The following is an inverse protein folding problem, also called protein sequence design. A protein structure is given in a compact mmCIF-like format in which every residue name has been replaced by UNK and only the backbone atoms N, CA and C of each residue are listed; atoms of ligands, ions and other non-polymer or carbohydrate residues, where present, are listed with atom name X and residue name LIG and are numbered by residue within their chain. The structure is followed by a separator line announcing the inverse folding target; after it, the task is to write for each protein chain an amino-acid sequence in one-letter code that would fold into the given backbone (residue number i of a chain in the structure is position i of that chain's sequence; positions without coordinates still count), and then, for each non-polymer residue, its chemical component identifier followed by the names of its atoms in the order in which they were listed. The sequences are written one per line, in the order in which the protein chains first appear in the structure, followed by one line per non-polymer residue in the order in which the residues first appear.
data_IF_727244079086
#
_entry.id   IF_727244079086
#
_cell.length_a   1.000
_cell.length_b   1.000
_cell.length_c   1.000
_cell.angle_alpha   90.00
_cell.angle_beta   90.00
_cell.angle_gamma   90.00
#
_symmetry.space_group_name_H-M   'P 1'
#
loop_
_entity.id
_entity.type
_entity.pdbx_description
1 polymer ?
#
# COMPACT_ATOMS: atom_id res chain seq x y z
N UNK A 1 -7.26 43.39 -25.34
CA UNK A 1 -6.15 44.42 -25.08
C UNK A 1 -4.66 43.33 -24.82
N UNK A 2 -4.52 42.40 -23.56
CA UNK A 2 -3.35 41.43 -23.41
C UNK A 2 -3.49 40.46 -24.66
N UNK A 3 -4.32 39.52 -25.47
CA UNK A 3 -4.64 39.30 -26.66
C UNK A 3 -3.79 40.03 -27.89
N UNK A 4 -4.22 41.54 -27.59
CA UNK A 4 -4.06 42.21 -29.04
C UNK A 4 -2.39 42.20 -29.08
N UNK A 5 -2.07 43.18 -27.50
CA UNK A 5 -0.71 43.21 -27.00
C UNK A 5 0.66 41.25 -27.49
N UNK A 6 -0.51 40.93 -27.20
CA UNK A 6 0.54 39.35 -27.65
C UNK A 6 0.31 39.19 -29.36
N UNK A 7 -0.31 40.15 -30.10
CA UNK A 7 -0.50 39.41 -31.49
C UNK A 7 0.59 40.65 -31.93
N UNK A 8 0.92 41.78 -31.74
CA UNK A 8 1.97 42.64 -31.70
C UNK A 8 0.91 43.92 -32.14
N UNK A 9 -0.20 43.94 -31.54
CA UNK A 9 -1.01 45.50 -31.93
C UNK A 9 -0.76 46.37 -31.44
N UNK A 10 -0.06 46.45 -30.28
CA UNK A 10 0.04 46.94 -29.06
C UNK A 10 1.50 47.09 -28.43
N UNK A 11 2.02 48.34 -28.57
CA UNK A 11 3.77 48.44 -28.34
C UNK A 11 3.72 48.38 -26.44
N UNK A 12 2.56 49.31 -25.60
CA UNK A 12 2.92 49.41 -24.95
C UNK A 12 1.25 49.29 -23.85
N UNK A 13 1.49 48.82 -22.54
CA UNK A 13 0.26 48.90 -22.07
C UNK A 13 0.27 49.85 -20.37
N UNK A 14 -0.48 51.40 -20.48
CA UNK A 14 -0.50 51.89 -19.18
C UNK A 14 -1.33 51.35 -18.47
N UNK A 15 -1.50 51.35 -16.87
CA UNK A 15 -1.91 50.99 -16.34
C UNK A 15 -1.92 51.73 -14.54
N UNK A 16 -2.83 52.24 -14.11
CA UNK A 16 -3.10 52.64 -12.73
C UNK A 16 -1.86 52.15 -11.75
N UNK A 17 -2.18 50.87 -10.93
CA UNK A 17 -1.43 50.18 -10.66
C UNK A 17 -1.11 48.55 -10.72
N UNK A 18 -0.24 47.68 -10.16
CA UNK A 18 0.04 46.42 -9.92
C UNK A 18 -1.79 45.91 -10.21
N UNK A 19 -2.23 46.03 -8.77
CA UNK A 19 -3.24 45.67 -8.24
C UNK A 19 -4.34 46.30 -9.28
N UNK A 20 -4.79 46.59 -10.36
CA UNK A 20 -5.33 46.76 -11.28
C UNK A 20 -4.92 46.12 -12.40
N UNK A 21 -4.11 45.66 -12.59
CA UNK A 21 -3.38 44.87 -13.66
C UNK A 21 -4.04 43.47 -13.54
N UNK A 22 -4.13 42.71 -12.23
CA UNK A 22 -4.50 41.85 -12.60
C UNK A 22 -4.67 41.65 -11.13
N UNK A 23 -6.04 40.62 -10.86
CA UNK A 23 -6.47 40.21 -9.43
C UNK A 23 -5.35 38.83 -8.84
N UNK A 24 -4.49 38.57 -9.30
CA UNK A 24 -3.31 37.04 -8.49
C UNK A 24 -2.20 37.59 -8.93
N UNK A 25 -1.45 37.44 -8.17
CA UNK A 25 -0.03 37.44 -8.27
C UNK A 25 0.67 36.62 -9.57
N UNK A 26 0.34 35.19 -9.09
CA UNK A 26 0.88 34.65 -10.51
C UNK A 26 0.16 34.70 -12.03
N UNK A 27 -1.23 35.33 -12.35
CA UNK A 27 -1.52 35.69 -13.50
C UNK A 27 -0.85 36.85 -13.33
N UNK A 28 -0.57 38.11 -12.49
CA UNK A 28 -0.01 38.98 -13.26
C UNK A 28 1.67 39.00 -13.42
N UNK A 29 2.47 38.06 -12.60
CA UNK A 29 3.78 37.56 -12.97
C UNK A 29 3.65 36.91 -14.83
N UNK A 30 3.01 35.61 -15.17
CA UNK A 30 2.80 35.06 -15.97
C UNK A 30 2.73 36.04 -17.20
N UNK A 31 1.66 36.61 -17.24
CA UNK A 31 1.26 37.86 -17.77
C UNK A 31 2.29 38.99 -18.78
N UNK A 32 3.15 39.50 -17.38
CA UNK A 32 4.01 40.79 -17.93
C UNK A 32 4.82 40.05 -18.26
N UNK A 33 5.68 38.47 -18.19
CA UNK A 33 6.20 37.68 -18.22
C UNK A 33 6.56 37.62 -19.86
N UNK A 34 5.41 36.98 -20.44
CA UNK A 34 4.57 37.29 -21.98
C UNK A 34 4.84 38.03 -22.50
N UNK A 35 4.25 39.46 -22.08
CA UNK A 35 4.69 40.81 -23.11
C UNK A 35 5.77 41.06 -23.13
N UNK A 36 6.93 41.15 -21.99
CA UNK A 36 8.35 41.35 -22.19
C UNK A 36 8.71 40.38 -23.14
N UNK A 37 8.48 39.12 -23.37
CA UNK A 37 9.06 38.04 -24.29
C UNK A 37 8.72 38.77 -25.59
N UNK A 38 7.87 39.79 -25.83
CA UNK A 38 7.17 40.25 -26.88
C UNK A 38 7.53 41.63 -27.31
N UNK A 39 8.48 42.39 -26.32
CA UNK A 39 9.01 43.41 -26.12
C UNK A 39 7.53 44.74 -26.10
N UNK A 40 6.98 43.73 -25.42
CA UNK A 40 5.59 44.97 -24.71
C UNK A 40 6.15 45.69 -23.61
N UNK A 41 5.89 46.76 -23.41
CA UNK A 41 5.99 47.79 -21.75
C UNK A 41 4.63 47.33 -21.33
N UNK A 42 4.63 47.02 -19.86
CA UNK A 42 4.27 47.71 -19.24
C UNK A 42 3.92 49.14 -18.19
N UNK A 43 3.38 49.59 -18.24
CA UNK A 43 3.94 51.40 -17.08
C UNK A 43 2.90 51.11 -16.25
N UNK A 44 3.61 51.14 -14.61
CA UNK A 44 2.66 51.17 -14.01
C UNK A 44 2.66 52.22 -13.41
N UNK A 45 1.72 53.48 -13.19
CA UNK A 45 1.74 55.10 -12.77
C UNK A 45 2.07 55.25 -11.72
N UNK A 46 1.42 54.49 -10.75
CA UNK A 46 1.20 54.62 -9.38
C UNK A 46 2.77 54.26 -8.96
N UNK A 47 3.45 53.12 -8.70
CA UNK A 47 4.67 52.31 -8.69
C UNK A 47 5.68 53.19 -9.20
N UNK A 48 5.61 54.11 -10.59
CA UNK A 48 6.64 54.56 -11.36
C UNK A 48 7.62 53.76 -11.91
N UNK A 49 7.06 52.25 -12.30
CA UNK A 49 7.94 51.25 -12.64
C UNK A 49 7.18 50.86 -14.55
N UNK A 50 8.41 50.60 -15.11
CA UNK A 50 8.29 50.10 -16.43
C UNK A 50 8.79 48.63 -16.69
N UNK A 51 8.08 48.12 -17.01
CA UNK A 51 8.21 46.80 -17.12
C UNK A 51 9.78 45.84 -18.17
N UNK A 52 10.18 46.74 -18.96
CA UNK A 52 11.56 46.53 -19.99
C UNK A 52 13.03 47.02 -19.32
N UNK A 53 12.55 48.19 -18.14
CA UNK A 53 13.70 48.55 -17.87
C UNK A 53 13.92 47.97 -16.21
N UNK A 54 15.57 48.38 -15.90
CA UNK A 54 15.82 47.86 -14.76
C UNK A 54 14.95 47.44 -13.47
N UNK A 55 14.60 48.48 -13.29
CA UNK A 55 12.98 48.42 -11.91
C UNK A 55 12.31 47.65 -12.15
N UNK A 56 11.66 47.31 -13.29
CA UNK A 56 10.56 45.97 -14.01
C UNK A 56 11.15 44.88 -13.95
N UNK A 57 12.82 44.47 -13.62
CA UNK A 57 13.51 43.37 -12.97
C UNK A 57 13.27 42.78 -11.25
N UNK A 58 13.02 44.13 -11.07
CA UNK A 58 13.14 44.38 -9.19
C UNK A 58 11.99 43.18 -9.14
N UNK A 59 10.73 44.51 -9.90
CA UNK A 59 9.13 43.78 -9.71
C UNK A 59 9.22 42.53 -10.63
N UNK A 60 9.45 41.99 -11.31
CA UNK A 60 9.31 41.08 -11.46
C UNK A 60 9.82 40.05 -10.59
N UNK A 61 10.73 40.03 -9.59
CA UNK A 61 11.43 39.11 -8.69
C UNK A 61 10.68 39.24 -7.80
N UNK A 62 10.60 40.26 -7.23
CA UNK A 62 9.22 40.65 -5.78
C UNK A 62 8.15 39.85 -6.15
N UNK A 63 7.56 40.05 -7.77
CA UNK A 63 6.27 39.48 -7.98
C UNK A 63 6.52 37.47 -7.63
N UNK A 64 7.26 37.46 -8.73
CA UNK A 64 7.67 35.84 -8.18
C UNK A 64 7.75 34.98 -6.93
N UNK A 65 8.77 35.92 -5.91
CA UNK A 65 8.49 36.00 -4.63
C UNK A 65 7.36 35.59 -3.76
N UNK A 66 6.35 36.36 -3.98
CA UNK A 66 5.33 36.76 -3.53
C UNK A 66 3.79 35.27 -4.30
N UNK A 67 4.23 35.32 -5.02
CA UNK A 67 3.27 34.17 -5.84
C UNK A 67 3.86 32.67 -5.62
N UNK A 68 5.42 32.68 -5.13
CA UNK A 68 5.73 31.25 -4.50
C UNK A 68 5.07 31.58 -3.06
N UNK A 69 5.36 32.11 -2.32
CA UNK A 69 4.64 32.16 -1.14
C UNK A 69 3.39 31.87 -0.80
N UNK A 70 2.47 32.84 -1.83
CA UNK A 70 1.02 32.30 -1.89
C UNK A 70 0.88 30.69 -2.50
N UNK A 71 1.28 30.56 -3.01
CA UNK A 71 1.30 28.78 -3.71
C UNK A 71 1.51 27.96 -2.48
N UNK A 72 2.95 28.72 -1.92
CA UNK A 72 2.96 27.66 -0.72
C UNK A 72 2.19 28.06 0.73
N UNK A 73 1.71 28.83 0.81
CA UNK A 73 0.89 28.87 2.35
C UNK A 73 -0.50 28.59 1.58
N UNK A 74 -1.30 28.12 0.65
CA UNK A 74 -2.62 27.49 -0.30
C UNK A 74 -2.32 25.98 -0.06
N UNK A 75 -1.36 25.60 -0.07
CA UNK A 75 -0.56 24.05 0.00
C UNK A 75 -0.37 23.67 1.53
N UNK A 76 0.21 24.73 2.59
CA UNK A 76 0.00 24.19 3.81
C UNK A 76 -0.96 24.34 4.50
N UNK A 77 -1.93 25.59 4.10
CA UNK A 77 -3.95 25.37 4.74
C UNK A 77 -4.52 24.44 4.00
N UNK A 78 -4.46 23.51 2.70
CA UNK A 78 -4.78 22.39 2.44
C UNK A 78 -4.27 21.47 3.01
N UNK A 79 -3.24 21.40 3.24
CA UNK A 79 -2.55 19.95 4.34
C UNK A 79 -3.21 20.09 5.64
N UNK A 80 -2.89 21.32 6.31
CA UNK A 80 -3.28 21.16 7.43
C UNK A 80 -4.59 20.95 7.57
N UNK A 81 -5.79 21.28 6.30
CA UNK A 81 -7.36 21.36 6.66
C UNK A 81 -7.37 19.78 6.30
N UNK A 82 -6.82 18.85 5.83
CA UNK A 82 -6.85 17.32 5.35
C UNK A 82 -6.21 16.48 6.75
N UNK A 83 -5.17 16.95 7.49
CA UNK A 83 -4.40 16.73 8.65
C UNK A 83 -5.77 16.66 9.52
N UNK A 84 -5.99 17.86 9.74
CA UNK A 84 -7.50 18.04 11.08
C UNK A 84 -8.55 16.99 10.63
N UNK A 85 -8.88 16.91 9.26
CA UNK A 85 -9.54 15.93 8.90
C UNK A 85 -9.34 14.22 9.35
N UNK A 86 -8.10 14.31 9.34
CA UNK A 86 -7.68 12.63 10.24
C UNK A 86 -7.63 12.59 11.22
N UNK A 87 -7.24 13.79 12.06
CA UNK A 87 -7.45 13.75 13.15
C UNK A 87 -8.87 13.34 14.37
N UNK A 88 -9.84 14.00 13.07
CA UNK A 88 -10.84 13.73 13.48
C UNK A 88 -11.94 11.98 12.96
N UNK A 89 -10.84 11.53 12.44
CA UNK A 89 -10.69 10.10 11.90
C UNK A 89 -11.87 10.24 10.71
N UNK A 90 -12.17 11.15 9.72
CA UNK A 90 -12.74 11.38 8.31
C UNK A 90 -12.04 10.83 7.34
N UNK A 91 -12.49 9.91 7.06
CA UNK A 91 -11.79 8.90 6.03
C UNK A 91 -11.74 9.38 4.59
N UNK A 92 -10.98 9.90 3.69
CA UNK A 92 -10.85 10.85 2.18
C UNK A 92 -10.83 9.52 1.54
N UNK A 93 -11.73 9.14 0.48
CA UNK A 93 -11.32 7.79 -0.20
C UNK A 93 -11.68 8.40 -2.15
N UNK A 94 -11.11 8.24 -2.82
CA UNK A 94 -11.59 8.14 -3.75
C UNK A 94 -12.57 7.07 -4.48
N UNK A 95 -13.62 6.83 -4.47
CA UNK A 95 -14.49 5.44 -4.95
C UNK A 95 -14.45 5.39 -6.28
N UNK A 96 -14.25 6.12 -7.55
CA UNK A 96 -13.75 6.02 -8.77
C UNK A 96 -12.75 5.02 -8.81
N UNK A 97 -11.69 4.53 -8.26
CA UNK A 97 -10.79 3.38 -8.34
C UNK A 97 -10.53 2.41 -7.22
N UNK A 98 -12.24 2.37 -6.19
CA UNK A 98 -11.97 1.39 -5.41
C UNK A 98 -12.83 0.65 -5.75
N UNK A 99 -13.13 -0.74 -5.54
CA UNK A 99 -14.14 -1.59 -5.96
C UNK A 99 -14.65 -1.61 -4.57
N UNK A 100 -16.05 -2.38 -4.59
CA UNK A 100 -16.37 -2.66 -3.71
C UNK A 100 -17.17 -1.77 -2.72
N UNK A 101 -16.68 -0.36 -2.74
CA UNK A 101 -17.40 0.67 -1.92
C UNK A 101 -17.48 2.01 -3.12
N UNK A 102 -18.59 2.52 -2.23
CA UNK A 102 -19.27 3.84 -3.39
C UNK A 102 -19.56 4.85 -2.09
N UNK A 103 -20.07 5.77 -2.45
CA UNK A 103 -20.19 7.44 -1.30
C UNK A 103 -21.73 6.93 -1.38
N UNK A 104 -21.78 7.57 -0.20
CA UNK A 104 -23.61 8.29 0.53
C UNK A 104 -23.72 9.72 0.04
N UNK A 105 -24.33 9.93 0.12
CA UNK A 105 -24.49 11.58 0.25
C UNK A 105 -23.90 12.51 1.69
N UNK A 106 -24.09 11.81 2.68
CA UNK A 106 -23.06 12.21 3.56
C UNK A 106 -21.50 11.88 3.52
N UNK A 107 -20.81 11.04 2.44
CA UNK A 107 -19.62 10.80 1.78
C UNK A 107 -19.42 9.64 2.78
N UNK A 108 -19.79 9.12 3.56
CA UNK A 108 -19.55 7.65 3.89
C UNK A 108 -19.68 6.51 3.30
N UNK A 109 -18.34 5.27 2.99
CA UNK A 109 -18.23 4.39 2.33
C UNK A 109 -19.77 3.33 2.59
N UNK A 110 -20.34 3.16 1.60
CA UNK A 110 -21.13 2.07 1.25
C UNK A 110 -21.17 0.70 0.66
N UNK A 111 -21.54 -0.35 0.88
CA UNK A 111 -20.94 -1.50 0.55
C UNK A 111 -21.69 -1.49 -1.12
N UNK A 112 -21.15 -2.00 -2.55
CA UNK A 112 -21.54 -2.42 -3.68
C UNK A 112 -21.58 -3.59 -3.98
N UNK A 113 -23.10 -4.55 -3.45
CA UNK A 113 -22.74 -5.82 -3.51
C UNK A 113 -22.41 -6.51 -4.54
N UNK A 114 -22.52 -6.15 -5.57
CA UNK A 114 -21.70 -6.35 -7.16
C UNK A 114 -20.48 -6.80 -6.56
N UNK A 115 -19.46 -5.73 -6.49
CA UNK A 115 -18.37 -5.77 -6.64
C UNK A 115 -17.65 -6.31 -5.30
N UNK A 116 -18.43 -6.45 -4.07
CA UNK A 116 -18.44 -6.86 -3.01
C UNK A 116 -18.04 -8.67 -3.58
N UNK A 117 -18.93 -8.83 -4.00
CA UNK A 117 -18.58 -10.33 -4.57
C UNK A 117 -17.49 -10.69 -5.23
N UNK A 118 -16.72 -9.40 -5.92
CA UNK A 118 -15.69 -9.60 -7.22
C UNK A 118 -14.56 -9.48 -6.18
N UNK A 119 -14.60 -8.62 -4.54
CA UNK A 119 -13.31 -8.79 -3.67
C UNK A 119 -13.52 -9.83 -3.00
N UNK A 120 -14.65 -10.67 -2.67
CA UNK A 120 -14.71 -11.51 -1.82
C UNK A 120 -13.97 -12.92 -2.15
N UNK A 121 -14.35 -12.78 -3.90
CA UNK A 121 -13.69 -13.64 -4.78
C UNK A 121 -11.90 -13.97 -4.57
N UNK A 122 -11.48 -12.87 -4.95
CA UNK A 122 -10.22 -12.38 -4.87
C UNK A 122 -9.73 -12.73 -3.69
N UNK A 123 -10.35 -12.76 -2.40
CA UNK A 123 -9.70 -12.65 -1.16
C UNK A 123 -9.44 -14.34 -1.29
N UNK A 124 -10.65 -15.07 -1.28
CA UNK A 124 -11.27 -16.79 -0.94
C UNK A 124 -9.92 -17.00 -2.08
N UNK A 125 -9.80 -17.27 -3.63
CA UNK A 125 -8.67 -17.39 -4.53
C UNK A 125 -7.44 -17.66 -3.95
N UNK A 126 -6.82 -16.46 -3.31
CA UNK A 126 -6.00 -16.40 -3.00
C UNK A 126 -5.19 -17.02 -1.64
N UNK A 127 -6.25 -17.68 -0.73
CA UNK A 127 -6.42 -18.64 0.34
C UNK A 127 -6.15 -19.86 -0.21
N UNK A 128 -7.28 -20.33 -1.17
CA UNK A 128 -7.01 -21.55 -1.99
C UNK A 128 -6.11 -21.36 -3.00
N UNK A 129 -4.92 -21.09 -2.74
CA UNK A 129 -3.60 -20.90 -3.34
C UNK A 129 -2.65 -20.18 -4.90
N UNK A 130 -3.99 -19.64 -5.04
CA UNK A 130 -3.64 -18.79 -6.66
C UNK A 130 -2.60 -17.72 -6.09
N UNK A 131 -1.79 -17.45 -7.16
CA UNK A 131 -0.94 -16.16 -7.30
C UNK A 131 -2.04 -15.28 -7.83
N UNK A 132 -1.44 -14.06 -7.12
CA UNK A 132 -1.70 -12.68 -7.87
C UNK A 132 -2.22 -12.51 -9.17
N UNK A 133 -1.11 -13.45 -10.26
CA UNK A 133 -1.26 -13.13 -11.43
C UNK A 133 -2.11 -14.41 -12.13
N UNK A 134 -2.41 -15.40 -11.52
CA UNK A 134 -3.56 -16.23 -12.02
C UNK A 134 -4.57 -15.49 -11.03
N UNK A 135 -5.07 -15.30 -10.32
CA UNK A 135 -6.04 -14.40 -9.85
C UNK A 135 -6.68 -12.94 -11.10
N UNK A 136 -5.50 -12.49 -11.36
CA UNK A 136 -5.95 -11.53 -12.72
C UNK A 136 -6.29 -12.33 -14.25
N UNK A 137 -5.68 -13.16 -13.82
CA UNK A 137 -6.19 -13.79 -15.64
C UNK A 137 -7.41 -15.00 -15.58
N UNK A 138 -7.57 -15.24 -13.77
CA UNK A 138 -9.03 -15.66 -13.78
C UNK A 138 -10.04 -15.25 -14.05
N UNK A 139 -9.79 -13.59 -13.29
CA UNK A 139 -11.01 -12.38 -13.46
C UNK A 139 -11.40 -12.48 -15.09
N UNK A 140 -10.63 -12.18 -15.83
CA UNK A 140 -10.27 -11.60 -17.10
C UNK A 140 -10.83 -12.69 -17.64
N UNK A 141 -11.06 -14.30 -17.79
CA UNK A 141 -11.50 -15.20 -17.99
C UNK A 141 -13.24 -15.49 -17.86
N UNK A 142 -13.11 -14.45 -16.37
CA UNK A 142 -14.74 -14.62 -16.16
C UNK A 142 -15.62 -13.12 -17.08
N UNK A 143 -14.46 -12.66 -17.58
CA UNK A 143 -15.06 -11.08 -18.33
C UNK A 143 -15.51 -9.95 -16.72
N UNK A 144 -14.87 -10.23 -15.77
CA UNK A 144 -15.17 -9.31 -14.66
C UNK A 144 -14.01 -8.13 -14.64
N UNK A 145 -14.79 -6.93 -15.00
CA UNK A 145 -13.79 -5.62 -15.20
C UNK A 145 -13.50 -5.03 -13.67
N UNK A 146 -11.83 -3.96 -14.04
CA UNK A 146 -11.74 -3.66 -13.12
C UNK A 146 -12.76 -2.13 -12.32
N UNK A 147 -12.82 -1.86 -11.47
CA UNK A 147 -13.41 -0.47 -10.77
C UNK A 147 -13.20 0.65 -12.01
N UNK A 148 -12.14 0.98 -13.20
CA UNK A 148 -12.03 1.66 -13.42
C UNK A 148 -12.73 1.25 -15.02
N UNK A 149 -13.47 -0.12 -14.96
CA UNK A 149 -14.09 -0.22 -16.25
C UNK A 149 -13.26 -0.94 -17.66
N UNK A 150 -11.71 -1.51 -17.24
CA UNK A 150 -11.21 -2.21 -17.91
C UNK A 150 -11.06 -3.41 -17.99
N UNK A 151 -11.02 -4.66 -18.99
CA UNK A 151 -10.72 -6.20 -19.09
C UNK A 151 -9.62 -6.42 -18.54
N UNK A 152 -8.61 -5.84 -18.52
CA UNK A 152 -6.83 -6.48 -18.28
C UNK A 152 -7.26 -6.03 -16.62
N UNK A 153 -6.66 -7.26 -16.32
CA UNK A 153 -6.37 -6.87 -14.70
C UNK A 153 -4.54 -7.24 -14.42
N UNK A 154 -4.32 -6.16 -13.27
CA UNK A 154 -2.89 -6.30 -13.12
C UNK A 154 -2.75 -7.21 -12.14
N UNK A 155 -1.79 -7.88 -11.79
CA UNK A 155 -0.99 -8.56 -10.49
C UNK A 155 -0.72 -7.35 -9.23
N UNK A 156 -0.15 -6.75 -10.03
CA UNK A 156 0.01 -5.40 -8.88
C UNK A 156 -1.44 -4.58 -8.06
N UNK A 157 -2.35 -4.77 -8.62
CA UNK A 157 -3.60 -4.26 -8.52
C UNK A 157 -4.37 -5.62 -7.24
N UNK A 158 -4.50 -6.53 -7.64
CA UNK A 158 -4.65 -7.65 -6.93
C UNK A 158 -4.20 -7.49 -5.48
N UNK A 159 -2.44 -7.42 -5.76
CA UNK A 159 -1.99 -7.54 -4.61
C UNK A 159 -2.11 -5.85 -3.37
N UNK A 160 -2.02 -5.33 -4.40
CA UNK A 160 -3.01 -3.94 -3.30
C UNK A 160 -3.84 -4.05 -2.54
N UNK A 161 -5.54 -4.58 -3.51
CA UNK A 161 -6.12 -4.99 -3.08
C UNK A 161 -6.16 -5.94 -1.82
N UNK A 162 -5.45 -7.09 -1.52
CA UNK A 162 -5.34 -8.13 -0.80
C UNK A 162 -4.55 -7.06 0.63
N UNK A 163 -3.86 -6.09 0.41
CA UNK A 163 -3.04 -5.84 1.50
C UNK A 163 -4.19 -4.20 2.19
N UNK A 164 -5.06 -4.18 1.43
CA UNK A 164 -5.51 -3.11 1.52
C UNK A 164 -6.79 -2.99 2.98
N UNK A 165 -6.60 -2.25 4.04
CA UNK A 165 -7.16 -2.75 5.11
C UNK A 165 -9.03 -1.97 5.29
N UNK A 166 -8.79 -1.20 4.56
CA UNK A 166 -10.30 -0.84 4.37
C UNK A 166 -11.38 -2.09 4.16
N UNK A 167 -10.96 -2.75 3.09
CA UNK A 167 -11.92 -4.04 3.11
C UNK A 167 -11.94 -4.82 4.00
N UNK A 168 -11.50 -4.96 5.40
CA UNK A 168 -12.17 -5.07 6.82
C UNK A 168 -12.49 -3.72 7.90
N UNK A 169 -13.43 -2.51 6.81
CA UNK A 169 -13.82 -2.02 7.81
C UNK A 169 -12.89 -0.60 8.63
N UNK A 170 -11.62 -0.81 8.77
CA UNK A 170 -10.58 0.24 9.32
C UNK A 170 -9.78 0.95 8.28
N UNK A 171 -9.63 1.83 8.91
CA UNK A 171 -8.94 3.15 7.78
C UNK A 171 -7.56 3.44 8.19
N UNK A 172 -5.92 3.04 7.49
CA UNK A 172 -5.20 3.78 8.19
C UNK A 172 -4.85 5.06 7.12
N UNK A 173 -4.98 6.39 7.83
CA UNK A 173 -4.61 7.58 7.01
C UNK A 173 -3.51 7.93 7.15
N UNK A 174 -3.16 9.47 6.64
CA UNK A 174 -1.97 9.74 5.86
C UNK A 174 -0.49 8.69 5.82
N UNK A 175 -1.01 7.48 5.08
CA UNK A 175 0.15 6.80 4.29
C UNK A 175 1.51 7.25 3.35
N UNK A 176 0.91 8.89 2.86
CA UNK A 176 1.68 9.47 2.01
C UNK A 176 1.97 10.75 2.47
N UNK A 177 2.81 11.66 2.35
CA UNK A 177 2.86 12.81 2.79
C UNK A 177 3.52 13.54 1.44
N UNK A 178 3.35 14.73 1.20
CA UNK A 178 3.90 15.41 0.13
C UNK A 178 5.21 16.01 0.78
N UNK A 179 6.46 15.83 0.62
CA UNK A 179 8.00 16.36 0.79
C UNK A 179 8.10 17.95 0.50
N UNK A 180 7.59 18.24 -0.88
CA UNK A 180 8.09 19.96 -1.52
C UNK A 180 6.46 19.83 -2.14
N UNK A 181 6.51 21.46 -1.64
CA UNK A 181 5.08 21.81 -2.32
C UNK A 181 5.37 22.23 -4.00
N UNK A 182 6.59 22.58 -4.73
CA UNK A 182 6.83 22.86 -5.49
C UNK A 182 6.62 21.64 -6.28
N UNK A 183 7.38 20.44 -6.25
CA UNK A 183 7.02 19.68 -7.07
C UNK A 183 6.49 18.07 -7.03
N UNK A 184 5.40 18.74 -5.87
CA UNK A 184 4.36 17.83 -5.25
C UNK A 184 4.49 16.56 -5.00
N UNK A 185 5.95 16.01 -4.86
CA UNK A 185 6.03 14.78 -4.83
C UNK A 185 5.86 14.18 -3.79
N UNK A 186 5.04 13.24 -3.80
CA UNK A 186 4.26 12.58 -2.72
C UNK A 186 5.57 11.06 -2.03
N UNK A 187 5.67 10.78 -0.96
CA UNK A 187 6.51 9.85 -0.30
C UNK A 187 5.66 9.06 0.75
N UNK A 188 5.60 7.80 0.83
CA UNK A 188 5.29 6.61 1.86
C UNK A 188 5.85 7.25 3.12
N UNK A 189 4.89 7.82 4.02
CA UNK A 189 4.73 7.81 5.25
C UNK A 189 5.63 6.47 6.34
N UNK A 190 7.00 6.67 6.54
CA UNK A 190 7.56 5.65 7.56
C UNK A 190 7.83 6.07 8.85
N UNK A 191 6.24 7.17 9.23
CA UNK A 191 6.73 7.46 10.77
C UNK A 191 7.45 8.85 10.77
N UNK A 192 7.67 9.31 9.94
CA UNK A 192 8.22 10.85 9.75
C UNK A 192 6.80 12.02 10.27
N UNK A 193 5.51 11.72 9.75
CA UNK A 193 4.48 12.71 10.20
C UNK A 193 3.60 11.13 10.77
N UNK A 194 2.58 11.97 11.38
CA UNK A 194 1.29 11.17 12.21
C UNK A 194 0.99 10.66 11.46
N UNK A 195 0.85 9.29 11.41
CA UNK A 195 -0.75 8.19 10.84
C UNK A 195 -1.86 7.92 12.08
N UNK A 196 -2.66 8.33 11.25
CA UNK A 196 -4.33 7.66 12.43
C UNK A 196 -4.75 6.28 11.80
N UNK A 197 -4.91 5.80 12.47
CA UNK A 197 -6.09 4.30 12.53
C UNK A 197 -7.25 4.40 12.83
N UNK A 198 -8.23 4.43 12.16
CA UNK A 198 -9.63 4.48 12.38
C UNK A 198 -10.21 3.01 12.04
N UNK A 199 -11.06 2.27 13.33
CA UNK A 199 -11.20 1.27 13.49
C UNK A 199 -13.06 1.22 13.39
N UNK A 200 -13.34 -0.03 12.61
CA UNK A 200 -14.46 0.04 12.29
C UNK A 200 -15.18 1.41 11.47
N UNK A 201 -14.61 1.81 10.95
CA UNK A 201 -14.93 3.16 10.31
C UNK A 201 -16.17 3.20 9.53
N UNK A 202 -16.17 1.93 8.63
CA UNK A 202 -17.29 1.34 7.58
C UNK A 202 -17.76 -0.01 7.20
N UNK A 203 -19.00 -0.84 7.34
CA UNK A 203 -19.10 -1.95 7.39
C UNK A 203 -17.91 -2.69 6.39
N UNK A 204 -17.51 -3.56 6.50
CA UNK A 204 -16.44 -4.51 6.07
C UNK A 204 -17.01 -5.50 5.09
N UNK A 205 -16.60 -5.38 4.24
CA UNK A 205 -16.51 -6.40 2.82
C UNK A 205 -15.60 -7.85 3.50
N UNK A 206 -15.26 -7.91 3.72
CA UNK A 206 -14.30 -9.31 4.46
C UNK A 206 -14.17 -9.07 5.85
N UNK A 207 -14.78 -10.08 6.97
CA UNK A 207 -13.83 -10.45 8.04
C UNK A 207 -12.67 -10.25 8.74
N UNK A 208 -12.49 -9.42 9.40
CA UNK A 208 -11.23 -8.94 10.21
C UNK A 208 -10.10 -10.53 10.14
N UNK A 209 -10.58 -11.66 10.51
CA UNK A 209 -10.27 -13.02 11.08
C UNK A 209 -9.63 -13.35 9.11
N UNK A 210 -10.69 -13.06 8.36
CA UNK A 210 -10.10 -13.42 7.06
C UNK A 210 -8.99 -12.76 6.07
N UNK A 211 -9.27 -11.35 6.91
CA UNK A 211 -8.27 -10.42 6.22
C UNK A 211 -6.85 -10.83 7.14
N UNK A 212 -6.71 -11.06 8.00
CA UNK A 212 -5.54 -11.23 8.61
C UNK A 212 -4.82 -12.43 8.23
N UNK A 213 -5.71 -13.35 8.32
CA UNK A 213 -5.11 -15.14 7.79
C UNK A 213 -4.89 -14.78 6.27
N UNK A 214 -5.50 -13.54 5.77
CA UNK A 214 -4.36 -13.81 4.13
C UNK A 214 -3.00 -12.45 3.96
N UNK A 215 -2.85 -11.72 5.07
CA UNK A 215 -1.87 -11.55 5.72
C UNK A 215 -0.67 -12.13 6.16
N UNK A 216 -0.73 -13.32 6.86
CA UNK A 216 -0.21 -14.39 7.31
C UNK A 216 0.35 -15.23 5.86
N UNK A 217 -0.64 -15.54 5.25
CA UNK A 217 -0.22 -16.43 4.23
C UNK A 217 0.43 -15.29 3.00
N UNK A 218 -0.10 -13.85 2.82
CA UNK A 218 1.41 -13.51 1.99
C UNK A 218 2.75 -13.07 2.80
N UNK A 219 2.82 -13.21 4.17
CA UNK A 219 4.02 -12.86 4.49
C UNK A 219 4.50 -14.86 5.03
N UNK A 220 4.23 -15.89 4.89
CA UNK A 220 4.76 -16.95 4.92
C UNK A 220 5.24 -17.10 2.92
N UNK A 221 4.30 -16.95 2.09
CA UNK A 221 4.70 -16.55 0.94
C UNK A 221 5.79 -15.79 0.39
N UNK A 222 6.21 -14.64 1.53
CA UNK A 222 7.18 -13.79 0.65
C UNK A 222 8.32 -14.24 1.49
N UNK A 223 8.17 -14.90 2.86
CA UNK A 223 9.69 -15.72 3.80
C UNK A 223 10.43 -16.42 2.69
N UNK A 224 9.37 -17.90 2.09
CA UNK A 224 9.44 -18.88 1.35
C UNK A 224 10.25 -17.86 0.14
N UNK A 225 10.03 -17.24 -0.03
CA UNK A 225 10.70 -16.27 -1.71
C UNK A 225 11.52 -15.68 -0.57
N UNK A 226 12.33 -15.02 -0.13
CA UNK A 226 13.86 -14.36 0.57
C UNK A 226 14.30 -15.35 0.73
N UNK A 227 13.98 -16.66 1.41
CA UNK A 227 15.03 -17.73 1.44
C UNK A 227 15.50 -18.26 0.08
N UNK A 228 14.90 -17.85 -1.16
CA UNK A 228 15.72 -17.84 -2.27
C UNK A 228 16.67 -16.61 -3.00
N UNK A 229 16.52 -15.35 -2.07
CA UNK A 229 17.36 -14.76 -2.52
C UNK A 229 18.42 -13.96 -2.11
N UNK A 230 19.35 -15.30 -0.84
CA UNK A 230 20.31 -15.67 -0.82
C UNK A 230 21.48 -16.43 -1.85
N UNK A 231 20.31 -16.60 -2.69
CA UNK A 231 21.01 -17.21 -4.01
C UNK A 231 21.43 -16.32 -5.07
N UNK A 232 22.81 -16.54 -5.84
CA UNK A 232 22.94 -15.18 -6.66
C UNK A 232 21.62 -14.68 -7.55
N UNK A 233 22.13 -13.51 -7.83
CA UNK A 233 21.28 -12.70 -8.56
C UNK A 233 20.65 -12.85 -10.31
N UNK A 234 20.41 -14.18 -10.24
CA UNK A 234 19.84 -15.00 -11.86
C UNK A 234 19.09 -15.77 -11.63
N UNK A 235 18.65 -16.43 -10.16
CA UNK A 235 17.91 -17.51 -10.02
C UNK A 235 16.52 -16.63 -9.45
N UNK A 236 15.44 -16.43 -10.23
CA UNK A 236 13.90 -16.19 -10.01
C UNK A 236 13.29 -17.34 -8.56
N UNK A 237 13.48 -16.66 -7.98
CA UNK A 237 12.43 -17.77 -6.68
C UNK A 237 11.27 -18.59 -7.29
N UNK A 238 10.89 -19.51 -7.32
CA UNK A 238 10.27 -20.54 -8.12
C UNK A 238 9.13 -21.15 -7.06
N UNK A 239 8.26 -20.10 -6.35
CA UNK A 239 7.25 -20.37 -5.54
C UNK A 239 5.97 -20.74 -6.45
N UNK A 240 5.57 -21.99 -6.79
CA UNK A 240 4.28 -21.93 -7.39
C UNK A 240 3.45 -23.32 -6.21
N UNK A 241 2.13 -22.01 -6.62
CA UNK A 241 1.01 -22.64 -5.41
C UNK A 241 0.48 -23.76 -6.59
N UNK A 242 0.61 -23.70 -7.27
CA UNK A 242 0.13 -25.01 -7.92
C UNK A 242 -0.06 -25.97 -7.12
N UNK A 243 0.77 -26.53 -6.35
CA UNK A 243 0.79 -27.80 -5.91
C UNK A 243 1.12 -27.95 -4.49
N UNK A 244 -0.24 -28.50 -3.77
CA UNK A 244 -0.76 -28.54 -2.54
C UNK A 244 0.46 -29.14 -1.28
N UNK A 245 1.78 -29.55 -1.71
CA UNK A 245 2.79 -29.78 -1.13
C UNK A 245 3.87 -29.22 -1.50
N UNK A 246 3.82 -27.81 -1.98
CA UNK A 246 4.82 -27.47 -1.78
C UNK A 246 5.20 -26.08 -0.90
N UNK A 247 6.68 -26.21 -0.27
CA UNK A 247 7.30 -25.62 0.46
C UNK A 247 6.85 -26.06 2.09
N UNK A 248 5.60 -27.48 2.13
CA UNK A 248 5.63 -28.08 3.15
C UNK A 248 6.25 -29.47 3.34
N UNK A 249 6.98 -29.77 2.46
CA UNK A 249 7.49 -30.99 2.54
C UNK A 249 9.14 -30.34 2.94
N UNK A 250 9.85 -30.78 4.47
CA UNK A 250 11.13 -30.33 4.90
C UNK A 250 11.98 -31.84 4.90
N UNK A 251 13.30 -31.60 4.06
CA UNK A 251 14.38 -32.74 4.40
C UNK A 251 14.50 -33.03 5.93
N UNK A 252 14.45 -34.40 6.33
CA UNK A 252 14.89 -34.38 7.85
C UNK A 252 16.34 -34.76 7.97
N UNK A 253 17.01 -34.64 6.58
CA UNK A 253 18.58 -34.80 6.91
C UNK A 253 19.16 -33.36 6.60
N UNK A 254 18.66 -32.07 5.74
CA UNK A 254 19.96 -30.74 6.17
C UNK A 254 18.56 -29.89 6.20
N UNK A 255 17.40 -30.31 7.23
CA UNK A 255 16.72 -28.84 6.86
C UNK A 255 15.64 -28.04 5.82
N UNK A 256 15.97 -28.78 4.44
CA UNK A 256 15.86 -27.72 2.90
C UNK A 256 14.49 -28.39 2.60
N UNK A 257 13.82 -27.59 1.96
CA UNK A 257 13.00 -28.10 1.41
C UNK A 257 12.66 -28.77 0.21
N UNK A 258 11.86 -29.84 0.35
CA UNK A 258 11.45 -31.03 -1.53
C UNK A 258 10.92 -30.05 -2.41
N UNK A 259 11.38 -30.45 -3.33
CA UNK A 259 11.01 -30.05 -4.56
C UNK A 259 10.27 -30.70 -5.69
N UNK A 260 9.47 -30.18 -6.32
CA UNK A 260 8.85 -31.08 -7.38
C UNK A 260 9.44 -31.11 -8.76
N UNK A 261 9.77 -32.00 -9.06
CA UNK A 261 10.58 -32.53 -10.67
C UNK A 261 10.39 -33.19 -10.94
N UNK A 262 9.75 -33.12 -12.52
CA UNK A 262 9.55 -34.38 -13.86
C UNK A 262 10.76 -34.47 -14.28
N UNK A 263 11.02 -35.88 -14.44
CA UNK A 263 12.29 -36.48 -14.75
C UNK A 263 11.45 -37.00 -15.90
N UNK A 264 12.23 -37.40 -17.07
CA UNK A 264 11.85 -37.79 -18.45
C UNK A 264 12.98 -38.68 -18.46
N UNK A 265 12.52 -40.18 -19.08
CA UNK A 265 13.91 -41.32 -19.45
C UNK A 265 13.01 -41.98 -20.14
N UNK A 266 13.42 -42.11 -21.40
CA UNK A 266 12.35 -43.18 -22.77
C UNK A 266 11.28 -42.51 -22.64
N UNK A 267 10.89 -41.20 -22.95
CA UNK A 267 9.54 -41.11 -23.22
C UNK A 267 8.60 -40.75 -22.32
N UNK A 268 8.89 -41.63 -21.29
CA UNK A 268 8.40 -41.72 -20.12
C UNK A 268 8.53 -40.71 -18.51
N UNK A 269 7.27 -39.94 -18.54
CA UNK A 269 7.68 -38.76 -17.80
C UNK A 269 7.03 -39.03 -16.46
N UNK A 270 8.18 -39.24 -14.93
CA UNK A 270 8.08 -39.43 -13.53
C UNK A 270 8.07 -38.02 -12.90
N UNK A 271 7.05 -37.94 -12.14
CA UNK A 271 6.81 -36.60 -11.56
C UNK A 271 7.64 -37.26 -9.95
N UNK A 272 8.37 -36.57 -9.53
CA UNK A 272 8.94 -36.66 -8.31
C UNK A 272 9.25 -35.47 -6.95
N UNK A 273 9.44 -35.60 -5.57
CA UNK A 273 10.03 -34.70 -4.76
C UNK A 273 11.03 -34.94 -4.56
N UNK A 274 12.39 -33.95 -4.56
CA UNK A 274 13.47 -34.14 -4.09
C UNK A 274 14.30 -32.97 -3.63
N UNK A 275 15.09 -33.58 -2.51
CA UNK A 275 15.84 -32.37 -1.49
C UNK A 275 16.16 -31.29 -2.55
N UNK A 276 16.32 -29.79 -2.03
CA UNK A 276 16.38 -28.99 -3.00
C UNK A 276 17.95 -28.37 -2.89
N UNK A 277 18.55 -29.32 -1.42
CA UNK A 277 19.90 -29.16 -1.20
C UNK A 277 20.87 -30.35 -2.50
N UNK A 278 19.74 -31.53 -2.94
CA UNK A 278 20.52 -32.52 -3.48
C UNK A 278 20.45 -31.77 -4.72
N UNK A 279 19.52 -31.29 -5.24
CA UNK A 279 19.46 -30.85 -6.14
C UNK A 279 20.14 -29.76 -6.78
N UNK A 280 20.80 -28.70 -5.97
CA UNK A 280 21.42 -27.06 -6.24
C UNK A 280 23.18 -27.65 -6.00
N UNK A 281 23.04 -28.20 -5.06
CA UNK A 281 24.67 -28.74 -4.60
C UNK A 281 25.25 -30.04 -4.58
N UNK A 282 24.53 -31.42 -5.45
CA UNK A 282 24.32 -32.29 -5.55
C UNK A 282 24.40 -33.19 -4.14
N UNK A 283 25.22 -34.98 -5.10
CA UNK A 283 25.14 -35.81 -3.54
C UNK A 283 25.93 -35.66 -2.63
N UNK A 284 26.92 -34.38 -2.94
CA UNK A 284 27.40 -34.52 -1.35
C UNK A 284 27.62 -33.70 -0.34
N UNK A 285 26.03 -32.77 -0.83
CA UNK A 285 25.78 -32.00 0.36
C UNK A 285 24.17 -32.31 0.80
N UNK A 286 24.02 -33.63 0.07
CA UNK A 286 22.77 -34.42 0.96
C UNK A 286 22.07 -35.44 -0.16
N UNK A 287 23.22 -36.30 0.39
CA UNK A 287 23.19 -37.50 -0.48
C UNK A 287 22.21 -38.75 0.42
N UNK A 288 21.80 -38.51 1.41
CA UNK A 288 21.01 -39.69 2.21
C UNK A 288 19.53 -38.90 2.03
N UNK A 289 19.29 -38.03 1.19
CA UNK A 289 17.87 -37.47 1.20
C UNK A 289 16.97 -38.38 0.04
N UNK A 290 15.77 -39.35 0.55
CA UNK A 290 15.45 -39.82 -0.28
C UNK A 290 14.60 -39.00 -1.56
N UNK A 291 14.45 -39.99 -2.39
CA UNK A 291 13.43 -39.41 -3.71
C UNK A 291 12.14 -40.02 -3.38
N UNK A 292 11.17 -38.81 -3.34
CA UNK A 292 9.68 -39.19 -3.03
C UNK A 292 8.93 -39.04 -4.09
N UNK A 293 8.21 -40.48 -4.52
CA UNK A 293 7.37 -40.23 -5.70
C UNK A 293 6.35 -39.98 -5.71
N UNK A 294 5.67 -38.88 -6.03
CA UNK A 294 4.63 -38.16 -6.15
C UNK A 294 2.97 -39.09 -5.99
N UNK A 295 2.38 -40.11 -6.44
CA UNK A 295 1.59 -41.17 -6.26
C UNK A 295 1.59 -41.76 -5.26
N UNK A 296 3.12 -42.06 -4.48
CA UNK A 296 3.05 -42.77 -3.38
C UNK A 296 3.29 -41.57 -2.01
N UNK A 297 3.15 -40.63 -2.25
CA UNK A 297 3.26 -39.72 -1.06
C UNK A 297 1.99 -38.95 -0.72
N UNK A 298 1.21 -38.88 -2.06
CA UNK A 298 0.26 -38.48 -2.34
C UNK A 298 -0.79 -39.60 -1.63
N UNK A 299 -0.62 -40.64 -1.47
CA UNK A 299 -1.08 -41.71 -0.82
C UNK A 299 -0.82 -41.84 0.87
N UNK A 300 0.71 -41.34 0.65
CA UNK A 300 0.66 -41.82 2.47
C UNK A 300 0.30 -40.22 3.26
N UNK A 301 -0.02 -38.81 2.46
CA UNK A 301 -0.92 -38.10 3.42
C UNK A 301 -2.43 -38.53 3.32
N UNK A 302 -2.65 -38.82 2.21
CA UNK A 302 -4.15 -39.67 2.14
C UNK A 302 -4.62 -40.23 3.04
N UNK A 303 -3.81 -41.14 3.32
CA UNK A 303 -4.18 -42.40 4.70
C UNK A 303 -3.74 -41.74 5.81
N UNK A 304 -3.00 -41.16 6.09
CA UNK A 304 -2.64 -39.98 7.45
C UNK A 304 -3.41 -39.22 7.63
N UNK A 305 -4.30 -38.35 6.52
CA UNK A 305 -5.49 -37.69 6.72
C UNK A 305 -6.51 -38.44 7.14
N UNK A 306 -7.00 -39.75 6.38
CA UNK A 306 -7.70 -40.59 6.81
C UNK A 306 -7.74 -41.44 7.77
N UNK A 307 -6.94 -41.54 8.65
CA UNK A 307 -6.49 -41.97 9.99
C UNK A 307 -7.22 -41.02 11.28
N UNK A 308 -6.46 -39.76 10.97
CA UNK A 308 -6.72 -38.40 11.29
C UNK A 308 -8.25 -38.44 11.62
N UNK A 309 -9.28 -38.39 10.31
CA UNK A 309 -10.65 -38.32 10.54
C UNK A 309 -11.44 -39.25 10.46
N UNK A 310 -11.04 -40.37 10.28
CA UNK A 310 -11.78 -41.74 10.74
C UNK A 310 -11.86 -42.03 12.05
N UNK A 311 -12.57 -41.75 13.00
CA UNK A 311 -12.76 -42.63 14.20
C UNK A 311 -11.90 -42.61 15.43
N UNK A 312 -10.70 -41.88 15.87
CA UNK A 312 -10.48 -41.46 17.28
C UNK A 312 -10.90 -40.50 17.61
N UNK A 313 -12.19 -40.36 18.39
CA UNK A 313 -12.66 -39.60 19.59
C UNK A 313 -11.91 -39.09 20.02
N UNK A 314 -10.81 -39.66 20.37
CA UNK A 314 -9.77 -39.35 21.84
C UNK A 314 -8.71 -38.80 20.84
N UNK A 315 -8.59 -38.70 19.61
CA UNK A 315 -7.71 -38.29 18.96
C UNK A 315 -8.27 -36.97 18.46
N UNK A 316 -9.33 -36.73 18.31
CA UNK A 316 -9.85 -35.29 17.84
C UNK A 316 -10.38 -34.71 19.21
N UNK A 317 -10.44 -35.43 19.99
CA UNK A 317 -10.46 -34.71 21.96
C UNK A 317 -9.21 -34.15 21.77
N UNK A 318 -8.28 -34.75 21.90
CA UNK A 318 -6.64 -34.91 22.40
C UNK A 318 -6.20 -33.42 21.35
N UNK A 319 -6.51 -33.62 19.95
CA UNK A 319 -5.93 -32.50 18.81
C UNK A 319 -7.21 -30.94 19.10
N UNK A 320 -8.53 -31.12 19.82
CA UNK A 320 -9.45 -30.43 20.14
C UNK A 320 -8.89 -29.50 20.95
N UNK A 321 -8.05 -30.40 22.45
CA UNK A 321 -7.57 -29.53 23.82
C UNK A 321 -5.61 -29.01 23.41
N UNK A 322 -5.00 -29.92 22.42
CA UNK A 322 -4.07 -29.38 22.27
C UNK A 322 -4.45 -27.90 21.04
N UNK A 323 -5.22 -27.58 20.19
CA UNK A 323 -5.62 -26.40 19.50
C UNK A 323 -5.63 -25.36 20.86
N UNK A 324 -6.48 -25.71 21.69
CA UNK A 324 -7.21 -25.00 23.00
C UNK A 324 -6.15 -24.52 24.09
N UNK A 325 -5.32 -25.88 23.79
CA UNK A 325 -4.02 -25.05 24.64
C UNK A 325 -2.90 -24.59 24.08
N UNK A 326 -2.80 -24.17 22.90
CA UNK A 326 -1.83 -23.57 22.12
C UNK A 326 -2.44 -21.86 21.52
N UNK A 327 -3.93 -21.80 21.82
CA UNK A 327 -4.54 -20.66 21.39
C UNK A 327 -5.00 -20.28 22.92
N UNK A 328 -4.84 -21.04 23.87
CA UNK A 328 -4.92 -20.27 25.36
C UNK A 328 -3.63 -20.08 25.79
N UNK A 329 -2.80 -20.72 25.58
CA UNK A 329 -1.02 -20.19 25.82
C UNK A 329 -0.76 -18.75 24.88
N UNK A 330 -0.98 -18.67 23.53
CA UNK A 330 -1.27 -18.01 22.89
C UNK A 330 -2.42 -16.57 23.59
N UNK A 331 -3.19 -16.91 24.85
CA UNK A 331 -3.96 -15.93 25.12
C UNK A 331 -3.06 -14.82 26.13
N UNK A 332 -2.54 -14.36 25.36
CA UNK A 332 -2.14 -13.09 25.61
C UNK A 332 -2.74 -12.29 26.40
N UNK A 333 -3.61 -12.96 27.27
CA UNK A 333 -4.04 -11.87 28.41
C UNK A 333 -3.32 -11.29 29.41
N UNK A 334 -2.46 -12.14 29.53
CA UNK A 334 -1.24 -11.74 30.48
C UNK A 334 0.04 -10.99 30.27
N UNK A 335 0.17 -10.99 28.81
CA UNK A 335 0.86 -9.78 28.10
C UNK A 335 0.48 -8.83 27.57
N UNK A 336 -0.86 -8.85 27.33
CA UNK A 336 -2.19 -7.28 27.02
C UNK A 336 -1.92 -7.08 28.46
N UNK A 337 -2.21 -7.20 29.57
CA UNK A 337 -2.41 -6.80 30.57
C UNK A 337 -0.84 -5.54 30.87
N UNK A 338 0.36 -6.32 31.05
CA UNK A 338 1.63 -6.22 31.25
C UNK A 338 1.97 -5.25 29.82
N UNK A 339 1.58 -5.25 28.78
CA UNK A 339 1.52 -3.94 27.76
C UNK A 339 0.43 -2.74 28.47
N UNK A 340 -0.29 -3.26 28.75
CA UNK A 340 -1.64 -2.26 29.16
C UNK A 340 -1.18 -1.21 29.96
N UNK A 341 -0.54 -2.09 31.04
CA UNK A 341 -0.09 -1.25 32.11
C UNK A 341 1.31 -0.38 31.51
N UNK A 342 2.06 -0.96 30.73
CA UNK A 342 3.15 -0.34 30.11
C UNK A 342 3.17 1.22 30.00
N UNK A 343 2.07 0.89 29.07
CA UNK A 343 1.17 1.94 28.13
C UNK A 343 0.77 2.93 29.15
N UNK A 344 -0.06 2.61 29.71
CA UNK A 344 -0.52 3.57 31.15
C UNK A 344 0.36 4.32 31.49
N UNK A 345 1.22 3.13 32.21
CA UNK A 345 2.80 4.38 33.14
C UNK A 345 3.81 5.11 32.07
N UNK A 346 3.57 4.87 30.86
CA UNK A 346 4.29 6.03 30.01
C UNK A 346 3.34 6.87 29.61
N UNK A 347 2.17 6.69 29.35
CA UNK A 347 1.49 8.10 29.31
C UNK A 347 1.11 8.43 30.54
N UNK A 348 1.64 8.45 31.91
CA UNK A 348 1.44 9.05 32.53
C UNK A 348 2.77 9.94 32.61
N UNK A 349 3.79 8.98 32.70
CA UNK A 349 5.25 9.62 32.31
C UNK A 349 5.27 10.61 31.19
N UNK A 350 4.37 10.72 30.16
CA UNK A 350 4.11 11.94 29.22
C UNK A 350 3.27 12.90 29.87
N UNK A 351 2.29 12.93 30.45
CA UNK A 351 0.99 13.56 31.12
C UNK A 351 2.34 14.30 31.73
N UNK A 352 2.95 13.88 32.90
CA UNK A 352 3.84 14.21 34.20
C UNK A 352 4.94 15.97 33.14
N UNK A 353 5.82 14.99 31.88
CA UNK A 353 6.62 15.85 31.14
C UNK A 353 6.11 17.01 30.74
N UNK A 354 4.79 16.66 30.15
CA UNK A 354 4.18 18.14 29.44
C UNK A 354 3.83 19.01 30.37
N UNK A 355 3.07 18.56 31.90
CA UNK A 355 2.90 19.99 32.92
C UNK A 355 4.39 20.40 32.86
N UNK A 356 5.02 19.89 33.33
CA UNK A 356 6.52 20.23 33.86
C UNK A 356 7.18 21.29 32.55
N UNK A 357 6.70 21.07 31.39
CA UNK A 357 7.09 21.49 30.41
C UNK A 357 6.21 22.95 30.24
N UNK A 358 5.03 22.77 30.41
CA UNK A 358 4.08 23.76 30.46
C UNK A 358 4.64 25.16 31.93
N UNK A 359 4.85 24.61 33.16
CA UNK A 359 5.67 25.30 33.98
C UNK A 359 6.48 25.91 33.71
N UNK A 360 7.70 25.22 32.77
CA UNK A 360 9.01 26.17 33.16
C UNK A 360 8.80 26.98 31.29
N UNK A 361 7.69 27.04 30.77
CA UNK A 361 7.51 28.01 29.51
C UNK A 361 8.61 27.47 28.36
N UNK A 362 8.97 26.36 28.25
CA UNK A 362 10.21 26.26 27.04
C UNK A 362 9.85 25.36 25.98
N UNK A 363 8.67 25.88 25.53
CA UNK A 363 8.84 25.13 24.24
C UNK A 363 10.13 25.19 23.12
N UNK A 364 10.70 24.33 23.12
CA UNK A 364 11.66 24.13 21.87
C UNK A 364 11.37 22.41 21.31
#
# INVERSE_FOLDING_TARGET
MIQDALAGKIDMILTKSVSRFARNTVDSLVTIRKLKEKNVAVVFEKEGINTLEGTGEILITILSSLAQEESRNISENIRWGVVRKFEKGKVIVNCTKFMGYTKNEDGDLVIVPEEAEIVKLIFRLYLEGYSTGKIAKHLEEQGIKTATGQDKWHSTVIDKMLRNEKYMGDALLQKTYTVDFMTKKKVKNTGIVPQYYVEDDHEAIIPKELFYRVQEEMMRRASLCKAAVTRKKNQRSRYSSTYALTGMLICGKCGQEYRRVTWARNGKKKVVWRCSNRLTNGVKKCGESETLEENALNRAVMEAIHRITSDDMEFMENFRQNIIHVIGNYSTAKESEEYEEKIKEKQEEMVALIAENAKTGSYT
#
